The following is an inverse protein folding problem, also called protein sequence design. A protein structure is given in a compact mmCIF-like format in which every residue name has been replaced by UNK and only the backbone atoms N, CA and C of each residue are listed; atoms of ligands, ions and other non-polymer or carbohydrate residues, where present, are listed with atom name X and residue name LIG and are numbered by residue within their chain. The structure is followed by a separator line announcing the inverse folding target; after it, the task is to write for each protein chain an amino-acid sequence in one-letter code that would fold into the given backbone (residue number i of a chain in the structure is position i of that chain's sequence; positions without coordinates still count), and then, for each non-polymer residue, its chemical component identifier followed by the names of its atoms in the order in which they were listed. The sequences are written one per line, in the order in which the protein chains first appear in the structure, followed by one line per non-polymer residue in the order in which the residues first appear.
data_IF_240463620953
#
_entry.id   IF_240463620953
#
_cell.length_a   1.000
_cell.length_b   1.000
_cell.length_c   1.000
_cell.angle_alpha   90.00
_cell.angle_beta   90.00
_cell.angle_gamma   90.00
#
_symmetry.space_group_name_H-M   'P 1'
#
loop_
_entity.id
_entity.type
_entity.pdbx_description
1 polymer ?
#
# COMPACT_ATOMS: atom_id res chain seq x y z
N UNK A 1 7.92 25.34 14.98
CA UNK A 1 6.73 25.64 13.44
C UNK A 1 5.51 26.38 14.37
N UNK A 2 4.98 26.12 15.67
CA UNK A 2 3.98 26.95 16.25
C UNK A 2 4.70 28.38 16.36
N UNK A 3 5.76 28.73 17.16
CA UNK A 3 6.77 29.56 17.54
C UNK A 3 7.07 30.57 16.06
N UNK A 4 6.96 30.28 14.91
CA UNK A 4 7.47 30.62 13.54
C UNK A 4 6.03 31.44 12.46
N UNK A 5 5.04 30.80 13.45
CA UNK A 5 4.03 31.22 12.69
C UNK A 5 3.37 32.47 13.88
N UNK A 6 4.00 32.78 14.46
CA UNK A 6 3.45 33.92 16.00
C UNK A 6 2.73 33.30 16.83
N UNK A 7 2.67 31.84 16.89
CA UNK A 7 1.15 31.58 18.17
C UNK A 7 2.05 31.84 19.44
N UNK A 8 1.38 32.77 19.76
CA UNK A 8 1.24 32.99 21.33
C UNK A 8 -0.03 32.33 21.94
N UNK A 9 0.10 31.98 23.29
CA UNK A 9 -0.62 31.15 24.03
C UNK A 9 -2.38 31.93 25.20
N UNK A 10 -3.07 31.83 24.95
CA UNK A 10 -3.90 32.47 26.21
C UNK A 10 -4.59 34.29 25.46
N UNK A 11 -4.21 34.34 24.40
CA UNK A 11 -4.10 35.61 23.47
C UNK A 11 -5.25 35.55 22.34
N UNK A 12 -5.52 36.58 21.75
CA UNK A 12 -5.92 36.59 20.77
C UNK A 12 -5.18 36.86 19.68
N UNK A 13 -5.36 36.07 18.81
CA UNK A 13 -4.24 35.17 17.57
C UNK A 13 -4.15 35.90 16.11
N UNK A 14 -3.11 36.92 15.89
CA UNK A 14 -3.16 37.87 14.61
C UNK A 14 -4.18 36.51 13.55
N UNK A 15 -5.02 37.37 12.64
CA UNK A 15 -5.19 36.66 11.61
C UNK A 15 -4.10 35.35 10.68
N UNK A 16 -2.80 36.44 10.39
CA UNK A 16 -1.76 35.17 9.80
C UNK A 16 -1.39 34.39 10.43
N UNK A 17 -1.76 34.30 11.67
CA UNK A 17 -1.23 32.84 12.78
C UNK A 17 -2.67 31.60 12.08
N UNK A 18 -3.65 32.45 12.68
CA UNK A 18 -5.05 31.76 12.10
C UNK A 18 -4.84 31.19 11.06
N UNK A 19 -4.37 31.49 10.02
CA UNK A 19 -3.73 31.31 8.58
C UNK A 19 -2.73 30.20 8.56
N UNK A 20 -1.98 29.99 8.87
CA UNK A 20 -0.87 29.13 9.28
C UNK A 20 -1.13 28.17 9.74
N UNK A 21 -1.74 28.60 10.81
CA UNK A 21 -2.76 27.11 11.64
C UNK A 21 -3.68 26.29 11.16
N UNK A 22 -4.59 27.12 10.26
CA UNK A 22 -4.89 26.21 9.52
C UNK A 22 -4.18 25.43 7.99
N UNK A 23 -3.69 26.23 7.77
CA UNK A 23 -2.56 25.58 6.51
C UNK A 23 -1.74 24.41 7.13
N UNK A 24 -1.52 24.52 8.38
CA UNK A 24 -0.89 23.47 9.05
C UNK A 24 -1.68 21.87 9.09
N UNK A 25 -2.74 22.41 9.65
CA UNK A 25 -3.63 21.22 10.14
C UNK A 25 -4.07 20.87 8.72
N UNK A 26 -4.18 21.34 7.41
CA UNK A 26 -4.61 20.86 5.79
C UNK A 26 -3.65 19.94 5.23
N UNK A 27 -1.92 20.59 5.81
CA UNK A 27 -0.92 20.04 4.82
C UNK A 27 -0.30 19.14 5.30
N UNK A 28 -0.64 18.24 6.41
CA UNK A 28 -0.05 17.04 7.04
C UNK A 28 -1.24 16.29 6.75
N UNK A 29 -2.07 16.51 6.69
CA UNK A 29 -3.52 15.01 6.35
C UNK A 29 -3.23 14.77 4.51
N UNK A 30 -3.10 15.87 4.33
CA UNK A 30 -2.71 15.84 2.70
C UNK A 30 -1.53 15.41 1.99
N UNK A 31 -0.48 15.66 2.82
CA UNK A 31 1.03 14.79 2.44
C UNK A 31 1.36 13.69 2.76
N UNK A 32 0.47 13.22 3.27
CA UNK A 32 0.40 12.04 4.69
C UNK A 32 -0.69 10.78 3.34
N UNK A 33 -1.29 11.44 2.77
CA UNK A 33 -2.33 10.87 1.71
C UNK A 33 -1.96 10.62 0.78
N UNK A 34 -1.15 11.77 0.16
CA UNK A 34 -0.53 11.60 -0.86
C UNK A 34 0.58 10.56 -0.72
N UNK A 35 1.82 10.67 0.29
CA UNK A 35 2.51 9.64 0.33
C UNK A 35 2.13 8.02 0.81
N UNK A 36 0.85 7.80 0.80
CA UNK A 36 0.47 6.67 1.00
C UNK A 36 -1.02 6.09 -0.34
N UNK A 37 -0.82 7.27 -1.10
CA UNK A 37 -1.60 6.93 -2.43
C UNK A 37 0.13 6.64 -3.17
N UNK A 38 1.00 7.25 -3.14
CA UNK A 38 1.90 6.85 -3.88
C UNK A 38 2.79 5.43 -3.63
N UNK A 39 2.48 5.51 -2.16
CA UNK A 39 3.12 3.65 -2.11
C UNK A 39 2.16 2.32 -2.56
N UNK A 40 1.05 3.02 -2.00
CA UNK A 40 -0.31 1.82 -2.66
C UNK A 40 0.01 2.21 -4.69
N UNK A 41 0.18 3.37 -4.95
CA UNK A 41 0.58 2.96 -6.76
C UNK A 41 1.23 2.25 -6.90
N UNK A 42 2.55 2.99 -6.15
CA UNK A 42 4.30 2.40 -6.62
C UNK A 42 4.14 0.78 -6.48
N UNK A 43 4.42 0.61 -5.10
CA UNK A 43 4.56 -0.15 -4.38
C UNK A 43 3.29 -1.61 -4.23
N UNK A 44 2.15 -1.50 -4.12
CA UNK A 44 1.14 -2.35 -4.20
C UNK A 44 0.41 -2.80 -5.61
N UNK A 45 1.14 -2.72 -6.66
CA UNK A 45 1.44 -3.19 -8.02
C UNK A 45 1.96 -4.68 -8.50
N UNK A 46 2.00 -5.46 -6.91
CA UNK A 46 2.46 -6.56 -6.74
C UNK A 46 1.64 -7.66 -6.09
N UNK A 47 0.15 -7.37 -5.32
CA UNK A 47 -0.42 -8.35 -4.95
C UNK A 47 -0.90 -9.01 -5.78
N UNK A 48 -1.61 -8.75 -7.36
CA UNK A 48 -2.31 -9.78 -7.92
C UNK A 48 -1.04 -10.59 -8.80
N UNK A 49 -0.25 -9.82 -9.08
CA UNK A 49 1.22 -10.44 -9.87
C UNK A 49 1.39 -11.85 -9.08
N UNK A 50 1.81 -11.39 -7.77
CA UNK A 50 2.26 -11.92 -6.77
C UNK A 50 1.55 -13.63 -6.51
N UNK A 51 0.12 -13.07 -6.65
CA UNK A 51 -0.95 -14.09 -5.91
C UNK A 51 -1.23 -14.76 -7.43
N UNK A 52 -1.21 -14.41 -8.52
CA UNK A 52 -1.80 -15.14 -9.79
C UNK A 52 -0.15 -16.18 -9.97
N UNK A 53 1.13 -15.86 -9.60
CA UNK A 53 2.61 -16.74 -9.58
C UNK A 53 2.26 -17.66 -8.66
N UNK A 54 1.85 -17.61 -7.33
CA UNK A 54 1.50 -18.86 -6.73
C UNK A 54 0.55 -20.02 -7.05
N UNK A 55 -0.88 -19.16 -7.70
CA UNK A 55 -1.57 -20.33 -8.39
C UNK A 55 -1.22 -20.63 -9.59
N UNK A 56 -0.42 -20.67 -10.71
CA UNK A 56 0.22 -21.12 -11.76
C UNK A 56 0.93 -22.42 -10.71
N UNK A 57 1.82 -21.81 -9.92
CA UNK A 57 2.64 -22.50 -9.33
C UNK A 57 2.29 -23.95 -8.48
N UNK A 58 1.05 -23.52 -8.10
CA UNK A 58 0.25 -25.13 -7.36
C UNK A 58 -0.46 -25.48 -8.52
N UNK A 59 -1.14 -25.08 -9.77
CA UNK A 59 -1.75 -26.22 -10.57
C UNK A 59 -0.60 -26.47 -11.47
N UNK A 60 0.62 -26.44 -11.45
CA UNK A 60 2.23 -26.83 -12.17
C UNK A 60 2.36 -28.16 -11.30
N UNK A 61 2.07 -27.79 -10.43
CA UNK A 61 2.44 -29.22 -9.23
C UNK A 61 1.33 -30.29 -9.30
N UNK A 62 0.32 -30.09 -9.56
CA UNK A 62 -0.93 -30.56 -9.42
C UNK A 62 -1.18 -31.54 -10.50
N UNK A 63 -0.84 -30.66 -12.05
CA UNK A 63 -0.84 -31.60 -12.92
C UNK A 63 0.27 -32.37 -13.22
N UNK A 64 1.34 -32.08 -12.69
CA UNK A 64 2.59 -33.36 -12.47
C UNK A 64 2.27 -33.86 -11.76
N UNK A 65 1.69 -34.18 -10.74
CA UNK A 65 1.30 -35.40 -9.72
C UNK A 65 -0.15 -35.88 -10.58
N UNK A 66 -0.77 -35.96 -11.39
CA UNK A 66 -1.58 -36.35 -12.30
C UNK A 66 -0.99 -37.10 -13.25
N UNK A 67 -0.48 -36.15 -14.06
CA UNK A 67 0.96 -36.87 -15.28
C UNK A 67 1.86 -38.35 -14.91
N UNK A 68 2.27 -38.42 -13.42
CA UNK A 68 2.67 -39.01 -13.22
C UNK A 68 1.95 -40.33 -12.61
N UNK A 69 0.98 -40.09 -11.89
CA UNK A 69 -0.39 -40.99 -11.83
C UNK A 69 -0.87 -41.92 -13.02
N UNK A 70 -1.46 -41.23 -14.37
CA UNK A 70 -1.47 -41.46 -15.20
C UNK A 70 -0.40 -42.76 -15.75
N UNK A 71 1.01 -42.20 -15.39
CA UNK A 71 2.10 -43.21 -16.37
C UNK A 71 2.51 -44.10 -15.60
N UNK A 72 2.43 -44.19 -14.05
CA UNK A 72 2.23 -45.34 -13.25
C UNK A 72 1.12 -46.45 -13.24
N UNK A 73 0.06 -45.96 -13.52
CA UNK A 73 -1.09 -46.98 -13.90
C UNK A 73 -0.77 -47.43 -15.15
N UNK A 74 -0.63 -46.59 -16.20
CA UNK A 74 -0.20 -47.53 -17.51
C UNK A 74 1.05 -48.79 -17.83
N UNK A 75 2.15 -48.44 -16.99
CA UNK A 75 3.37 -49.57 -16.55
C UNK A 75 2.62 -50.32 -16.11
N UNK A 76 1.45 -50.48 -14.97
CA UNK A 76 1.07 -52.26 -14.65
C UNK A 76 0.39 -52.69 -14.93
N UNK A 77 -0.54 -52.06 -16.40
CA UNK A 77 -1.37 -52.97 -17.06
C UNK A 77 -0.27 -53.41 -18.53
#
# INVERSE_FOLDING_TARGET
MLTQIGYVPNIAQSDATLQGLRQLIFIWPCALAIIAALTMGFFYTLNEKRFALIIEEINQRKNKEMATEEKTASVTL
#
